data_IF_677059863478
#
_entry.id   IF_677059863478
#
_cell.length_a   1.000
_cell.length_b   1.000
_cell.length_c   1.000
_cell.angle_alpha   90.00
_cell.angle_beta   90.00
_cell.angle_gamma   90.00
#
_symmetry.space_group_name_H-M   'P 1'
#
loop_
_entity.id
_entity.type
_entity.pdbx_description
1 polymer ?
#
# COMPACT_ATOMS: atom_id res chain seq x y z
N UNK A 1 15.05 22.37 -7.37
CA UNK A 1 13.93 23.14 -6.34
C UNK A 1 13.94 21.97 -5.04
N UNK A 2 13.47 22.76 -4.22
CA UNK A 2 13.01 22.38 -2.87
C UNK A 2 11.88 22.86 -2.28
N UNK A 3 10.98 21.39 -2.44
CA UNK A 3 9.87 21.46 -1.88
C UNK A 3 10.09 20.98 -0.21
N UNK A 4 9.79 21.76 0.40
CA UNK A 4 9.55 21.39 2.31
C UNK A 4 10.60 19.89 2.52
N UNK A 5 12.14 20.18 2.34
CA UNK A 5 12.37 18.84 2.68
C UNK A 5 13.27 17.98 1.70
N UNK A 6 12.68 17.86 0.45
CA UNK A 6 12.71 17.15 -0.71
C UNK A 6 13.29 17.57 -1.38
N UNK A 7 14.37 17.19 -2.18
CA UNK A 7 15.64 17.66 -3.23
C UNK A 7 14.70 17.15 -4.46
N UNK A 8 14.51 17.89 -5.65
CA UNK A 8 14.67 17.44 -6.73
C UNK A 8 15.60 17.18 -7.72
N UNK A 9 15.92 16.13 -7.70
CA UNK A 9 17.38 15.67 -8.56
C UNK A 9 17.12 15.56 -10.15
N UNK A 10 17.27 16.73 -10.64
CA UNK A 10 16.91 16.28 -12.43
C UNK A 10 18.27 15.75 -12.98
N UNK A 11 17.73 14.35 -12.47
CA UNK A 11 18.91 13.25 -13.46
C UNK A 11 19.04 13.72 -15.02
N UNK A 12 20.02 13.40 -15.44
CA UNK A 12 20.29 13.29 -17.46
C UNK A 12 19.37 11.99 -17.74
N UNK A 13 18.60 12.18 -18.38
CA UNK A 13 17.82 11.43 -19.47
C UNK A 13 18.50 10.79 -20.32
N UNK A 14 18.34 9.03 -19.62
CA UNK A 14 19.31 8.06 -20.03
C UNK A 14 17.97 8.25 -21.68
N UNK A 15 18.73 8.00 -22.62
CA UNK A 15 18.05 7.85 -23.80
C UNK A 15 17.22 6.14 -23.23
N UNK A 16 15.78 6.42 -23.84
CA UNK A 16 15.54 4.90 -23.55
C UNK A 16 15.83 4.32 -24.56
N UNK A 17 15.94 2.93 -24.37
CA UNK A 17 16.33 1.99 -25.65
C UNK A 17 15.17 1.34 -26.44
N UNK A 18 13.96 1.13 -25.71
CA UNK A 18 13.25 1.10 -26.27
C UNK A 18 11.50 2.07 -25.64
N UNK A 19 10.77 1.97 -26.63
CA UNK A 19 9.73 3.08 -26.09
C UNK A 19 8.49 1.75 -25.56
N UNK A 20 8.07 2.68 -24.38
CA UNK A 20 6.93 1.93 -23.86
C UNK A 20 5.56 1.63 -24.63
N UNK A 21 5.14 0.60 -24.12
CA UNK A 21 3.61 0.87 -24.84
C UNK A 21 2.52 2.12 -24.65
N UNK A 22 2.29 2.40 -25.16
CA UNK A 22 1.51 3.34 -25.50
C UNK A 22 0.22 4.26 -24.29
N UNK A 23 -0.22 2.73 -23.74
CA UNK A 23 -1.31 2.81 -22.83
C UNK A 23 -0.67 2.43 -21.26
N UNK A 24 0.87 2.34 -21.49
CA UNK A 24 1.63 2.22 -19.86
C UNK A 24 1.86 3.85 -19.59
N UNK A 25 1.77 3.82 -18.18
CA UNK A 25 1.71 5.04 -17.42
C UNK A 25 2.71 5.26 -16.57
N UNK A 26 2.53 4.15 -16.04
CA UNK A 26 3.59 3.93 -14.94
C UNK A 26 4.41 2.45 -15.03
N UNK A 27 5.38 2.33 -14.62
CA UNK A 27 6.83 1.17 -14.31
C UNK A 27 6.97 1.04 -13.01
N UNK A 28 6.81 -0.17 -11.95
CA UNK A 28 7.12 -0.48 -11.02
C UNK A 28 8.09 -1.28 -10.53
N UNK A 29 9.30 -1.29 -9.86
CA UNK A 29 10.12 -2.64 -9.94
C UNK A 29 10.42 -3.12 -8.93
N UNK A 30 10.05 -4.43 -8.87
CA UNK A 30 9.98 -6.05 -8.08
C UNK A 30 11.55 -6.35 -7.89
N UNK A 31 11.85 -6.99 -6.48
CA UNK A 31 12.97 -6.99 -6.34
C UNK A 31 13.24 -8.60 -7.09
N UNK A 32 12.05 -9.42 -7.93
CA UNK A 32 12.56 -10.42 -8.67
C UNK A 32 13.07 -11.69 -8.02
N UNK A 33 12.76 -12.87 -8.12
CA UNK A 33 13.11 -14.19 -7.17
C UNK A 33 14.02 -14.81 -8.11
N UNK A 34 14.61 -14.17 -9.40
CA UNK A 34 15.82 -14.42 -10.20
C UNK A 34 17.15 -13.26 -9.65
N UNK A 35 16.70 -12.36 -8.88
CA UNK A 35 18.12 -11.80 -8.27
C UNK A 35 18.26 -9.70 -9.34
N UNK A 36 17.69 -10.07 -10.20
CA UNK A 36 17.21 -8.80 -11.16
C UNK A 36 16.23 -8.67 -11.23
N UNK A 37 15.85 -7.03 -10.63
CA UNK A 37 14.61 -6.20 -10.67
C UNK A 37 14.02 -6.69 -12.20
N UNK A 38 12.84 -6.81 -11.79
CA UNK A 38 11.83 -6.60 -12.99
C UNK A 38 10.84 -5.32 -12.82
N UNK A 39 11.16 -4.70 -14.22
CA UNK A 39 9.78 -3.55 -13.99
C UNK A 39 8.72 -3.76 -14.60
N UNK A 40 7.47 -4.09 -13.42
CA UNK A 40 6.13 -4.43 -13.83
C UNK A 40 5.38 -3.28 -14.60
N UNK A 41 5.03 -2.97 -15.75
CA UNK A 41 4.42 -2.07 -16.54
C UNK A 41 3.08 -2.30 -16.37
N UNK A 42 2.65 -0.94 -15.76
CA UNK A 42 1.04 -0.71 -15.36
C UNK A 42 0.45 0.55 -16.32
N UNK A 43 -1.06 -0.12 -16.58
CA UNK A 43 -1.78 1.07 -17.46
C UNK A 43 -2.66 1.51 -16.72
N UNK A 44 -3.41 2.80 -17.61
CA UNK A 44 -3.71 3.85 -16.81
C UNK A 44 -5.37 2.85 -16.14
N UNK A 45 -5.70 2.25 -17.27
CA UNK A 45 -6.96 1.31 -17.30
C UNK A 45 -7.04 0.09 -15.84
N UNK A 46 -5.63 -0.83 -15.34
CA UNK A 46 -5.25 -1.29 -14.47
C UNK A 46 -5.17 -0.04 -12.98
N UNK A 47 -4.92 0.95 -13.04
CA UNK A 47 -4.44 1.37 -12.22
C UNK A 47 -6.11 2.12 -11.76
N UNK A 48 -6.99 2.29 -13.02
CA UNK A 48 -8.14 2.82 -12.58
C UNK A 48 -9.20 1.81 -11.93
N UNK A 49 -9.04 0.50 -12.70
CA UNK A 49 -10.10 -0.23 -11.79
C UNK A 49 -9.34 -0.74 -10.62
N UNK A 50 -8.26 -0.93 -9.87
CA UNK A 50 -8.00 -1.33 -9.10
C UNK A 50 -8.26 0.05 -7.90
N UNK A 51 -8.14 1.00 -8.06
CA UNK A 51 -8.53 2.62 -7.16
C UNK A 51 -9.96 2.85 -7.51
N UNK A 52 -10.94 2.13 -8.44
CA UNK A 52 -12.41 2.20 -8.15
C UNK A 52 -12.83 1.19 -7.29
N UNK A 53 -12.06 0.01 -7.54
CA UNK A 53 -12.49 -1.20 -6.75
C UNK A 53 -12.30 -1.12 -4.80
N UNK A 54 -10.85 -0.60 -4.40
CA UNK A 54 -10.65 0.35 -3.49
C UNK A 54 -11.61 1.04 -2.78
N UNK A 55 -11.83 2.32 -3.61
CA UNK A 55 -12.62 3.20 -3.34
C UNK A 55 -14.22 2.51 -3.01
N UNK A 56 -14.51 1.24 -3.58
CA UNK A 56 -15.56 0.57 -3.27
C UNK A 56 -15.40 -0.22 -1.74
N UNK A 57 -14.79 -1.10 -1.60
CA UNK A 57 -14.42 -2.10 -0.61
C UNK A 57 -14.36 -1.08 0.49
N UNK A 58 -13.14 -0.32 0.13
CA UNK A 58 -12.81 0.47 1.91
C UNK A 58 -13.79 1.70 2.13
N UNK A 59 -15.34 1.71 1.30
CA UNK A 59 -16.14 3.01 1.49
C UNK A 59 -15.18 4.48 1.53
N UNK A 60 -14.19 4.60 0.75
CA UNK A 60 -13.72 5.60 0.53
C UNK A 60 -14.67 7.32 0.43
N UNK A 61 -14.27 8.10 0.99
CA UNK A 61 -15.23 9.19 0.56
C UNK A 61 -14.46 10.46 0.70
N UNK A 62 -14.35 11.86 0.69
CA UNK A 62 -14.50 13.53 0.67
C UNK A 62 -13.81 13.30 2.24
N UNK A 63 -14.84 12.87 2.98
CA UNK A 63 -14.14 13.34 4.66
C UNK A 63 -13.03 12.32 5.22
N UNK A 64 -12.17 11.41 4.24
CA UNK A 64 -10.92 10.63 4.43
C UNK A 64 -10.01 11.76 4.94
N UNK A 65 -9.47 11.31 5.68
CA UNK A 65 -7.89 11.41 5.69
C UNK A 65 -6.86 10.35 6.03
N UNK A 66 -6.12 10.19 5.03
CA UNK A 66 -4.73 9.75 5.16
C UNK A 66 -3.86 9.88 5.22
N UNK A 67 -2.62 9.18 6.12
CA UNK A 67 -1.36 9.24 6.30
C UNK A 67 -0.42 7.93 5.54
N UNK A 68 0.64 8.58 4.96
CA UNK A 68 0.98 8.01 4.30
C UNK A 68 2.37 7.61 4.86
N UNK A 69 2.48 6.33 5.59
CA UNK A 69 3.29 5.84 6.29
C UNK A 69 4.61 5.18 5.62
N UNK A 70 4.29 4.16 4.61
CA UNK A 70 5.55 3.77 3.82
C UNK A 70 5.70 4.86 2.18
N UNK A 71 7.32 5.14 1.87
CA UNK A 71 7.33 5.61 0.84
C UNK A 71 6.99 5.88 -0.06
N UNK A 72 6.37 6.63 -0.89
CA UNK A 72 5.63 6.78 -1.80
C UNK A 72 6.02 5.80 -3.39
N UNK A 73 7.21 5.25 -2.98
CA UNK A 73 7.64 4.11 -4.32
C UNK A 73 7.24 2.72 -3.93
N UNK A 74 6.69 2.59 -2.97
CA UNK A 74 6.11 1.23 -2.46
C UNK A 74 4.71 1.44 -3.39
N UNK A 75 4.65 0.71 -3.92
CA UNK A 75 3.38 0.50 -4.99
C UNK A 75 1.62 0.93 -4.26
N UNK A 76 2.12 -0.10 -3.08
CA UNK A 76 0.89 0.00 -2.12
C UNK A 76 0.26 0.93 -1.85
N UNK A 77 1.34 1.36 -1.16
CA UNK A 77 1.15 3.39 -0.78
C UNK A 77 0.74 4.06 -1.81
N UNK A 78 1.41 4.08 -2.90
CA UNK A 78 1.14 4.91 -4.47
C UNK A 78 -0.41 5.04 -4.43
N UNK A 79 -0.65 3.76 -4.73
CA UNK A 79 -1.85 3.30 -5.52
C UNK A 79 -3.14 3.37 -4.68
N UNK A 80 -3.12 3.04 -3.04
CA UNK A 80 -4.22 2.65 -2.46
C UNK A 80 -3.70 3.61 -1.58
N UNK A 81 -3.03 4.09 -1.22
CA UNK A 81 -2.42 5.01 0.25
C UNK A 81 -2.93 6.91 -0.91
N UNK A 82 -2.49 7.09 -2.32
CA UNK A 82 -2.85 8.22 -2.01
C UNK A 82 -3.20 8.20 -3.88
N UNK A 83 -3.37 7.73 -4.70
CA UNK A 83 -4.33 7.65 -5.93
C UNK A 83 -5.65 7.38 -5.62
N UNK A 84 -6.22 6.15 -4.64
CA UNK A 84 -7.88 5.95 -3.95
C UNK A 84 -8.20 7.20 -3.61
N UNK A 85 -6.93 8.23 -2.70
CA UNK A 85 -7.83 9.03 -1.82
C UNK A 85 -8.21 10.10 -2.22
N UNK A 86 -7.19 10.45 -3.57
CA UNK A 86 -7.53 11.67 -4.26
C UNK A 86 -8.74 11.53 -5.32
N UNK A 87 -8.64 10.37 -5.80
CA UNK A 87 -9.59 9.92 -6.83
C UNK A 87 -11.06 9.97 -5.96
N UNK A 88 -11.02 9.78 -4.93
CA UNK A 88 -12.60 10.16 -3.94
C UNK A 88 -12.74 11.36 -3.62
N UNK A 89 -11.59 12.45 -3.74
CA UNK A 89 -11.50 13.65 -2.75
C UNK A 89 -11.11 13.89 -2.10
N UNK A 90 -10.51 12.87 -1.04
CA UNK A 90 -10.41 12.94 0.13
C UNK A 90 -8.88 13.25 0.55
N UNK A 91 -8.18 13.80 1.69
CA UNK A 91 -7.22 14.18 2.16
C UNK A 91 -6.15 13.34 2.76
N UNK A 92 -4.79 13.45 1.63
CA UNK A 92 -3.67 12.37 1.71
C UNK A 92 -2.42 13.51 2.80
N UNK A 93 -1.92 13.10 3.94
CA UNK A 93 -1.00 13.90 4.55
C UNK A 93 0.39 13.32 4.47
N UNK A 94 1.21 13.80 3.94
CA UNK A 94 2.58 13.04 3.38
C UNK A 94 3.75 13.14 4.35
N UNK A 95 3.91 13.31 5.48
CA UNK A 95 4.80 13.62 6.94
C UNK A 95 6.25 12.94 6.16
N UNK A 96 7.12 13.77 6.74
CA UNK A 96 8.85 13.06 6.68
C UNK A 96 8.71 11.91 7.62
N UNK A 97 10.00 11.38 6.91
CA UNK A 97 10.14 9.71 7.93
C UNK A 97 10.18 10.15 9.40
N UNK A 98 11.46 11.16 9.30
CA UNK A 98 11.21 11.72 11.55
C UNK A 98 10.14 12.14 11.59
N UNK A 99 8.94 12.84 11.10
CA UNK A 99 8.04 12.91 11.78
C UNK A 99 7.05 11.98 12.28
N UNK A 100 7.18 10.48 11.51
CA UNK A 100 6.94 9.71 11.84
C UNK A 100 7.42 8.57 12.74
N UNK A 101 8.65 8.58 13.29
CA UNK A 101 9.27 8.01 13.73
C UNK A 101 9.82 6.97 13.41
N UNK A 102 10.34 6.50 11.89
CA UNK A 102 10.72 6.03 10.98
C UNK A 102 12.41 6.35 10.57
N UNK A 103 13.13 5.09 11.13
CA UNK A 103 14.35 5.22 10.32
C UNK A 103 14.54 3.72 9.66
N UNK A 104 15.50 4.79 8.36
CA UNK A 104 15.52 3.44 7.09
C UNK A 104 13.86 3.13 6.77
N UNK A 105 13.73 1.40 7.11
CA UNK A 105 12.74 0.97 6.64
C UNK A 105 12.06 0.26 7.92
N UNK A 106 12.41 1.04 9.43
CA UNK A 106 11.81 0.42 10.52
C UNK A 106 11.17 1.35 11.27
N UNK A 107 10.17 1.39 12.23
CA UNK A 107 10.08 2.57 12.75
C UNK A 107 10.01 1.82 14.36
N UNK A 108 11.40 3.02 14.93
CA UNK A 108 11.68 2.82 15.99
C UNK A 108 11.12 3.94 17.47
N UNK A 109 10.15 4.77 16.95
CA UNK A 109 9.20 5.02 17.66
C UNK A 109 7.71 5.34 17.15
N UNK A 110 6.97 4.03 17.09
CA UNK A 110 5.52 4.23 17.00
C UNK A 110 5.12 5.19 17.68
N UNK A 111 4.92 5.40 18.95
CA UNK A 111 4.25 6.66 19.27
C UNK A 111 4.28 7.77 18.85
N UNK A 112 5.01 8.05 17.86
CA UNK A 112 5.03 9.49 16.99
C UNK A 112 3.99 9.28 15.99
N UNK A 113 4.07 8.04 15.54
CA UNK A 113 2.80 7.62 14.22
C UNK A 113 1.25 7.74 15.11
N UNK A 114 1.11 7.17 16.38
CA UNK A 114 -0.12 6.88 16.65
C UNK A 114 -0.55 8.19 16.68
N UNK A 115 0.45 9.59 18.08
CA UNK A 115 0.20 10.39 17.98
C UNK A 115 -0.38 11.38 17.06
N UNK A 116 0.36 11.81 15.86
CA UNK A 116 0.35 11.82 14.79
C UNK A 116 -1.05 11.69 14.04
N UNK A 117 -2.01 10.11 14.26
CA UNK A 117 -2.91 9.53 13.83
C UNK A 117 -3.96 10.47 14.32
N UNK A 118 -3.77 10.26 16.35
CA UNK A 118 -4.77 11.18 16.86
C UNK A 118 -4.82 12.59 16.67
N UNK A 119 -3.59 13.19 16.84
CA UNK A 119 -3.56 14.50 16.46
C UNK A 119 -4.17 15.66 15.13
N UNK A 120 -4.19 14.37 14.12
CA UNK A 120 -4.27 15.05 13.02
C UNK A 120 -6.10 14.04 12.22
N UNK A 121 -6.78 13.21 12.91
CA UNK A 121 -8.06 13.00 13.15
C UNK A 121 -7.84 12.02 11.81
N UNK A 122 -6.80 11.15 11.80
CA UNK A 122 -6.87 10.29 10.56
C UNK A 122 -7.55 9.16 10.82
N UNK A 123 -8.45 9.02 9.19
CA UNK A 123 -9.56 8.26 9.45
C UNK A 123 -8.96 6.56 8.65
N UNK A 124 -7.77 6.61 7.53
CA UNK A 124 -7.36 5.77 6.89
C UNK A 124 -5.67 5.41 7.43
N UNK A 125 -5.31 4.28 7.17
CA UNK A 125 -3.49 4.31 7.33
C UNK A 125 -3.54 2.86 6.71
N UNK A 126 -2.14 2.38 5.88
CA UNK A 126 -1.51 1.56 5.65
C UNK A 126 -0.44 1.11 6.30
N UNK A 127 -0.18 -0.28 7.01
CA UNK A 127 0.73 -0.61 7.73
C UNK A 127 1.11 -1.43 7.53
N UNK A 128 2.50 -1.81 7.04
CA UNK A 128 3.35 -3.32 7.10
C UNK A 128 3.16 -4.22 8.91
N UNK A 129 3.22 -5.13 8.57
CA UNK A 129 2.77 -6.45 9.70
C UNK A 129 3.68 -5.56 11.39
N UNK A 130 4.89 -5.92 10.37
CA UNK A 130 6.08 -4.89 12.02
C UNK A 130 5.47 -3.47 12.03
N UNK A 131 4.92 -3.08 11.25
CA UNK A 131 4.09 -1.41 11.75
C UNK A 131 3.37 -1.41 12.82
N UNK A 132 2.40 -2.70 12.48
CA UNK A 132 1.43 -2.89 13.08
C UNK A 132 1.60 -2.71 14.94
N UNK A 133 2.46 -4.13 14.65
CA UNK A 133 2.97 -4.49 16.01
C UNK A 133 3.64 -3.28 16.95
N UNK A 134 4.53 -2.28 16.09
CA UNK A 134 5.17 -1.55 16.63
C UNK A 134 3.92 -0.64 17.36
N UNK A 135 2.67 -0.76 16.61
CA UNK A 135 1.36 0.13 17.29
C UNK A 135 1.01 -0.17 18.05
N UNK A 136 0.34 -1.80 17.92
CA UNK A 136 -0.14 -1.91 18.95
C UNK A 136 0.55 -2.42 20.42
N UNK A 137 1.82 -2.49 20.77
CA UNK A 137 2.61 -2.59 21.73
C UNK A 137 2.98 -1.02 22.71
N UNK A 138 2.58 0.03 21.45
CA UNK A 138 2.42 1.32 22.38
C UNK A 138 1.00 1.67 23.11
N UNK A 139 0.18 1.04 22.80
CA UNK A 139 -1.48 1.27 22.68
C UNK A 139 -1.42 0.59 24.15
N UNK A 140 -0.83 -1.28 24.15
CA UNK A 140 -0.72 -1.91 25.27
C UNK A 140 0.17 -1.31 26.03
N UNK A 141 0.95 -0.51 26.00
CA UNK A 141 1.79 -0.45 27.21
C UNK A 141 0.77 1.39 27.90
N UNK A 142 -0.28 1.21 27.42
CA UNK A 142 -1.48 2.58 27.92
C UNK A 142 -1.30 3.82 27.14
N UNK A 143 -1.10 3.57 25.91
CA UNK A 143 -1.23 4.80 25.35
C UNK A 143 -2.83 4.89 24.95
N UNK A 144 -3.49 5.93 24.59
CA UNK A 144 -4.87 5.51 23.88
C UNK A 144 -4.45 5.44 22.23
N UNK A 145 -6.08 4.52 22.26
CA UNK A 145 -6.18 4.02 20.66
C UNK A 145 -6.71 5.28 19.90
N UNK A 146 -6.88 5.34 18.92
CA UNK A 146 -7.45 6.05 17.65
C UNK A 146 -8.52 6.25 17.38
N UNK A 147 -9.35 7.13 17.96
CA UNK A 147 -10.94 7.07 17.55
C UNK A 147 -11.65 7.19 16.34
N UNK A 148 -11.02 8.06 15.80
CA UNK A 148 -10.73 8.35 14.48
C UNK A 148 -10.58 7.53 13.13
N UNK A 149 -9.91 6.93 13.79
CA UNK A 149 -9.53 5.57 12.92
C UNK A 149 -10.36 4.69 12.13
N UNK A 150 -10.87 3.85 10.98
CA UNK A 150 -11.64 3.73 10.62
C UNK A 150 -11.09 2.47 9.65
N UNK A 151 -10.13 2.70 9.20
CA UNK A 151 -9.48 2.00 8.21
C UNK A 151 -8.09 1.22 7.89
N UNK A 152 -7.77 0.61 8.54
CA UNK A 152 -5.86 0.10 8.92
C UNK A 152 -5.86 -0.95 7.82
N UNK A 153 -5.47 -0.69 6.46
CA UNK A 153 -5.08 -1.66 5.84
C UNK A 153 -3.64 -2.38 5.93
N UNK A 154 -4.05 -3.54 5.94
CA UNK A 154 -2.59 -4.59 6.37
C UNK A 154 -2.40 -5.36 4.83
N UNK A 155 -0.95 -5.30 4.66
CA UNK A 155 -0.25 -5.77 3.06
C UNK A 155 1.13 -5.74 3.38
N UNK A 156 1.48 -6.31 2.26
CA UNK A 156 3.01 -6.36 1.90
C UNK A 156 3.27 -7.27 2.56
N UNK A 157 3.66 -8.52 3.40
CA UNK A 157 3.94 -9.88 3.78
C UNK A 157 2.57 -10.32 4.78
N UNK A 158 3.17 -11.47 5.03
CA UNK A 158 2.11 -11.94 5.92
C UNK A 158 1.72 -11.46 7.56
N UNK A 159 1.23 -12.24 7.43
CA UNK A 159 0.30 -11.57 9.07
C UNK A 159 0.57 -12.92 10.03
N UNK A 160 0.73 -12.97 11.42
CA UNK A 160 0.35 -14.12 12.20
C UNK A 160 -1.29 -13.41 12.63
N UNK A 161 -1.62 -15.02 13.06
CA UNK A 161 -3.22 -14.54 13.39
C UNK A 161 -3.26 -13.88 14.99
N UNK A 162 -2.10 -14.17 15.64
CA UNK A 162 -1.80 -13.90 16.72
C UNK A 162 -1.94 -12.43 16.81
N UNK A 163 -1.19 -11.71 16.10
CA UNK A 163 -0.85 -10.33 16.00
C UNK A 163 -2.18 -9.40 15.55
N UNK A 164 -3.06 -10.08 14.70
CA UNK A 164 -4.54 -9.66 14.17
C UNK A 164 -5.53 -10.12 15.47
N UNK A 165 -5.07 -11.08 15.87
CA UNK A 165 -6.50 -11.05 17.60
C UNK A 165 -6.19 -10.10 18.40
N UNK A 166 -4.28 -9.44 18.52
CA UNK A 166 -4.18 -8.65 19.62
C UNK A 166 -4.79 -7.09 19.29
N UNK A 167 -4.57 -7.14 17.67
CA UNK A 167 -5.75 -5.72 17.07
C UNK A 167 -6.99 -5.61 17.59
N UNK A 168 -7.62 -6.76 17.09
CA UNK A 168 -9.25 -7.33 17.33
C UNK A 168 -9.58 -6.45 19.30
N UNK A 169 -8.59 -7.41 19.67
CA UNK A 169 -8.98 -7.17 21.30
C UNK A 169 -8.64 -5.59 21.70
N UNK A 170 -8.25 -5.28 20.43
CA UNK A 170 -7.69 -3.18 21.13
C UNK A 170 -8.67 -2.74 20.12
N UNK A 171 -9.58 -3.28 19.65
CA UNK A 171 -10.97 -2.90 18.73
C UNK A 171 -10.29 -1.74 17.65
N UNK A 172 -9.06 -1.96 17.30
CA UNK A 172 -8.26 -1.86 15.99
C UNK A 172 -8.96 -2.39 14.75
N UNK A 173 -9.51 -1.25 13.15
CA UNK A 173 -9.92 -1.36 12.92
C UNK A 173 -9.08 -2.47 11.45
N UNK A 174 -8.53 -3.68 11.58
CA UNK A 174 -7.14 -3.53 10.79
C UNK A 174 -8.00 -4.52 9.95
N UNK A 175 -7.75 -4.46 8.51
CA UNK A 175 -8.25 -5.21 7.36
C UNK A 175 -7.13 -5.74 6.28
N UNK A 176 -7.04 -7.02 6.59
CA UNK A 176 -5.91 -7.88 6.08
C UNK A 176 -6.02 -8.14 4.59
N UNK A 177 -4.86 -7.45 3.60
CA UNK A 177 -5.43 -7.51 2.06
C UNK A 177 -3.64 -8.76 1.33
N UNK A 178 -4.21 -9.18 -0.19
CA UNK A 178 -2.96 -9.52 -0.76
C UNK A 178 -3.38 -8.44 -1.70
N UNK A 179 -1.95 -9.03 -2.44
CA UNK A 179 -1.61 -8.46 -3.85
C UNK A 179 -0.50 -8.38 -4.24
N UNK A 180 -0.29 -7.89 -5.82
CA UNK A 180 0.85 -7.87 -6.25
C UNK A 180 1.04 -6.78 -7.54
N UNK A 181 2.49 -6.47 -7.56
CA UNK A 181 2.91 -5.44 -8.62
C UNK A 181 2.32 -5.72 -10.11
N UNK A 182 2.21 -7.03 -10.62
CA UNK A 182 1.50 -7.41 -11.53
C UNK A 182 0.16 -7.02 -12.18
N UNK A 183 -0.62 -6.65 -10.86
CA UNK A 183 -2.17 -6.73 -10.14
C UNK A 183 -2.51 -4.91 -10.00
N UNK A 184 -1.50 -4.28 -10.51
CA UNK A 184 -1.21 -2.60 -9.42
C UNK A 184 -1.70 -2.91 -8.17
N UNK A 185 -0.84 -3.61 -7.72
CA UNK A 185 -0.75 -3.72 -5.97
C UNK A 185 -2.65 -4.76 -5.38
N UNK A 186 -3.50 -4.59 -5.35
CA UNK A 186 -4.38 -4.99 -4.35
C UNK A 186 -5.30 -5.94 -5.09
N UNK A 187 -5.29 -6.93 -4.66
CA UNK A 187 -5.98 -8.09 -5.64
C UNK A 187 -7.09 -8.81 -4.34
N UNK A 188 -6.62 -8.84 -3.20
CA UNK A 188 -7.89 -9.26 -2.43
C UNK A 188 -8.32 -8.75 -1.03
N UNK A 189 -9.20 -7.84 -0.51
CA UNK A 189 -9.00 -7.12 0.27
C UNK A 189 -10.17 -7.64 2.08
N UNK A 190 -10.07 -7.55 2.66
CA UNK A 190 -11.42 -7.79 3.93
C UNK A 190 -11.84 -6.26 4.21
N UNK A 191 -12.99 -6.02 4.60
CA UNK A 191 -13.53 -4.91 4.08
C UNK A 191 -14.88 -5.07 5.40
N UNK A 192 -15.36 -3.95 5.82
CA UNK A 192 -15.90 -3.75 7.16
C UNK A 192 -17.35 -4.21 7.23
N UNK A 193 -18.27 -5.05 6.50
CA UNK A 193 -18.96 -5.83 6.71
C UNK A 193 -18.37 -7.17 6.68
N UNK A 194 -17.56 -7.43 6.45
CA UNK A 194 -16.96 -9.28 6.05
C UNK A 194 -15.13 -9.21 6.54
N UNK A 195 -15.22 -8.79 7.80
CA UNK A 195 -13.31 -9.09 8.01
C UNK A 195 -13.46 -10.51 8.63
N UNK A 196 -12.53 -10.88 8.25
CA UNK A 196 -12.50 -12.54 8.69
C UNK A 196 -10.52 -12.70 9.06
N UNK A 197 -10.35 -12.68 10.02
CA UNK A 197 -9.07 -13.20 10.93
C UNK A 197 -8.63 -14.26 10.30
N UNK A 198 -7.19 -14.11 9.44
CA UNK A 198 -6.91 -14.98 8.83
C UNK A 198 -6.97 -15.29 7.28
N UNK A 199 -7.95 -14.23 7.12
CA UNK A 199 -8.22 -14.78 5.41
C UNK A 199 -7.49 -13.34 4.63
N UNK A 200 -7.22 -13.02 3.38
CA UNK A 200 -6.84 -12.01 2.80
C UNK A 200 -7.99 -11.45 2.36
N UNK A 201 -9.41 -11.79 2.95
CA UNK A 201 -10.58 -10.82 2.33
C UNK A 201 -10.93 -11.73 1.01
N UNK A 202 -12.21 -10.88 0.18
CA UNK A 202 -12.75 -11.34 -1.39
C UNK A 202 -12.00 -10.91 -2.10
N UNK A 203 -12.18 -11.21 -3.03
CA UNK A 203 -11.24 -10.64 -4.62
C UNK A 203 -11.97 -9.63 -4.73
N UNK A 204 -11.12 -8.49 -5.27
CA UNK A 204 -12.16 -7.33 -5.30
C UNK A 204 -12.66 -6.94 -6.78
N UNK A 205 -13.62 -6.19 -7.15
CA UNK A 205 -14.32 -5.95 -8.05
C UNK A 205 -14.19 -6.70 -9.48
N UNK A 206 -12.63 -6.00 -9.72
CA UNK A 206 -12.60 -5.98 -11.25
C UNK A 206 -11.60 -7.46 -11.29
N UNK A 207 -11.05 -8.15 -10.36
CA UNK A 207 -10.51 -9.50 -10.71
C UNK A 207 -11.44 -10.89 -10.10
N UNK A 208 -11.37 -11.88 -10.29
CA UNK A 208 -11.59 -12.91 -10.41
C UNK A 208 -10.23 -13.99 -9.88
N UNK A 209 -10.44 -14.97 -8.89
CA UNK A 209 -9.49 -15.74 -8.51
C UNK A 209 -10.18 -17.20 -8.67
N UNK A 210 -9.31 -18.18 -9.36
CA UNK A 210 -9.47 -19.24 -9.23
C UNK A 210 -8.29 -19.72 -8.68
N UNK A 211 -8.46 -21.42 -8.04
CA UNK A 211 -7.26 -22.05 -8.06
C UNK A 211 -7.00 -23.13 -8.75
N UNK A 212 -5.43 -23.51 -9.60
CA UNK A 212 -5.64 -24.47 -10.17
C UNK A 212 -5.90 -25.99 -9.39
N UNK A 213 -5.49 -26.98 -10.11
CA UNK A 213 -4.88 -28.51 -9.01
C UNK A 213 -4.11 -28.53 -8.56
N UNK A 214 -2.56 -27.95 -8.71
CA UNK A 214 -1.28 -27.91 -7.92
C UNK A 214 -1.73 -27.07 -6.75
N UNK A 215 -2.81 -26.37 -6.74
CA UNK A 215 -2.86 -25.00 -5.90
C UNK A 215 -2.48 -23.61 -6.04
N UNK A 216 -2.04 -23.40 -7.20
CA UNK A 216 -1.43 -22.25 -7.86
C UNK A 216 -2.39 -21.27 -7.55
N UNK A 217 -2.75 -19.92 -7.38
CA UNK A 217 -3.39 -18.98 -7.09
C UNK A 217 -3.62 -18.16 -8.92
N UNK A 218 -4.73 -18.96 -9.59
CA UNK A 218 -4.96 -17.77 -10.94
C UNK A 218 -5.84 -16.71 -10.94
N UNK A 219 -5.16 -15.26 -11.54
CA UNK A 219 -5.83 -14.26 -11.33
C UNK A 219 -6.26 -13.64 -12.47
N UNK A 220 -7.68 -13.74 -12.76
CA UNK A 220 -8.21 -12.83 -14.05
C UNK A 220 -8.61 -11.87 -14.02
N UNK A 221 -8.15 -10.87 -14.75
CA UNK A 221 -9.21 -8.96 -14.91
C UNK A 221 -8.22 -8.29 -14.09
N UNK A 222 -7.01 -8.25 -13.89
CA UNK A 222 -5.65 -7.57 -13.45
C UNK A 222 -5.11 -7.20 -14.21
N UNK A 223 -5.21 -7.55 -15.72
CA UNK A 223 -4.71 -7.21 -16.82
C UNK A 223 -3.13 -6.89 -16.82
N UNK A 224 -2.13 -7.80 -16.38
CA UNK A 224 -0.80 -7.94 -16.48
C UNK A 224 -0.16 -7.20 -18.01
N UNK A 225 0.40 -6.48 -18.07
CA UNK A 225 0.45 -6.48 -19.69
C UNK A 225 2.29 -6.35 -20.12
N UNK A 226 3.44 -6.53 -18.66
CA UNK A 226 4.16 -7.77 -19.16
C UNK A 226 5.71 -6.65 -18.33
N UNK A 227 6.39 -7.32 -18.61
CA UNK A 227 7.56 -6.62 -18.09
C UNK A 227 8.41 -5.79 -18.62
N UNK A 228 8.94 -4.57 -18.30
CA UNK A 228 10.44 -3.91 -19.19
C UNK A 228 11.14 -4.76 -19.03
N UNK A 229 12.00 -5.57 -20.25
CA UNK A 229 13.43 -6.21 -20.08
C UNK A 229 14.08 -4.74 -20.72
N UNK A 230 15.43 -5.08 -19.61
CA UNK A 230 16.42 -3.69 -19.94
C UNK A 230 16.61 -2.36 -20.01
N UNK A 231 15.80 -2.10 -18.99
CA UNK A 231 16.23 -0.99 -18.78
C UNK A 231 17.72 -1.23 -17.80
N UNK A 232 18.77 -0.62 -18.74
CA UNK A 232 20.79 -0.01 -18.09
C UNK A 232 20.16 -0.08 -16.88
N UNK A 233 20.25 -0.77 -15.67
CA UNK A 233 20.46 -0.79 -13.93
C UNK A 233 21.43 0.86 -14.13
N UNK A 234 21.49 2.26 -14.27
CA UNK A 234 22.37 3.08 -14.18
C UNK A 234 22.14 2.64 -12.60
N UNK A 235 23.58 2.26 -11.61
CA UNK A 235 23.67 2.20 -10.35
C UNK A 235 23.31 3.44 -10.16
N UNK A 236 21.92 2.83 -9.14
CA UNK A 236 21.55 4.12 -8.14
C UNK A 236 22.40 4.30 -6.90
N UNK A 237 22.58 5.35 -6.78
CA UNK A 237 23.56 5.88 -5.28
C UNK A 237 22.33 6.70 -4.16
#
# INVERSE_FOLDING_TARGET
>A
TVIQGYALLKLPQAEATQPLPRDVVKVTFTSGTTGSPKGVLLTHQQISAVTESLIEVAQITSDDKHVCVMPLAVLLENIAGVYVLLQAGAQVLIPSADALGMQGSGMDTPQRLLSMIIQKGITTVILAPGMLEGFINVIEAGHPAPTDLRFCALGGASVSISLLNRAAALQLPVYQGYGMSECASVVCLNAVNSNHIGSVGKALPHVRITLADDGEVLIQGGGFTGYCQNFGVGRWI
#
